data_IF_068780484103
#
_entry.id   IF_068780484103
#
_cell.length_a   1.000
_cell.length_b   1.000
_cell.length_c   1.000
_cell.angle_alpha   90.00
_cell.angle_beta   90.00
_cell.angle_gamma   90.00
#
_symmetry.space_group_name_H-M   'P 1'
#
loop_
_entity.id
_entity.type
_entity.pdbx_description
1 polymer ?
#
# COMPACT_ATOMS: atom_id res chain seq x y z
N UNK A 1 -18.16 -9.33 9.01
CA UNK A 1 -16.72 -9.39 8.42
C UNK A 1 -16.73 -8.74 7.57
N UNK A 2 -15.80 -7.87 7.28
CA UNK A 2 -15.04 -6.58 6.34
C UNK A 2 -14.95 -7.47 4.96
N UNK A 3 -15.77 -7.25 4.20
CA UNK A 3 -15.06 -7.67 2.62
C UNK A 3 -13.44 -7.57 3.07
N UNK A 4 -12.36 -8.79 2.44
CA UNK A 4 -11.10 -8.54 2.27
C UNK A 4 -10.73 -7.13 1.46
N UNK A 5 -9.45 -6.55 1.69
CA UNK A 5 -8.87 -5.22 0.92
C UNK A 5 -8.32 -6.03 0.05
N UNK A 6 -8.03 -5.06 -1.21
CA UNK A 6 -7.13 -6.15 -2.23
C UNK A 6 -5.43 -4.83 -2.22
N UNK A 7 -4.59 -5.37 -2.76
CA UNK A 7 -3.37 -4.79 -2.71
C UNK A 7 -2.36 -4.77 -3.82
N UNK A 8 -1.99 -4.40 -4.31
CA UNK A 8 -0.80 -4.40 -5.14
C UNK A 8 -0.20 -4.64 -4.43
N UNK A 9 0.62 -5.61 -4.16
CA UNK A 9 2.06 -6.51 -3.67
C UNK A 9 3.33 -6.39 -4.34
N UNK A 10 4.21 -5.55 -3.98
CA UNK A 10 5.53 -6.14 -4.79
C UNK A 10 6.48 -7.11 -3.46
N UNK A 11 6.08 -8.04 -4.01
CA UNK A 11 6.85 -9.73 -2.92
C UNK A 11 7.88 -10.19 -2.88
N UNK A 12 9.60 -8.92 -3.50
CA UNK A 12 10.13 -9.25 -3.53
C UNK A 12 11.10 -8.27 -4.09
N UNK A 13 12.40 -7.77 -4.19
CA UNK A 13 13.12 -6.51 -5.03
C UNK A 13 12.98 -7.34 -6.48
N UNK A 14 12.92 -6.06 -6.98
CA UNK A 14 13.13 -6.58 -8.45
C UNK A 14 11.64 -7.44 -8.73
N UNK A 15 10.69 -7.72 -7.95
CA UNK A 15 9.65 -8.48 -8.15
C UNK A 15 8.66 -7.66 -9.38
N UNK A 16 8.03 -8.77 -9.66
CA UNK A 16 6.38 -8.09 -10.19
C UNK A 16 5.68 -7.80 -9.15
N UNK A 17 4.33 -6.71 -9.52
CA UNK A 17 3.64 -6.45 -8.57
C UNK A 17 2.66 -7.77 -8.60
N UNK A 18 1.79 -7.86 -7.63
CA UNK A 18 0.95 -8.98 -7.47
C UNK A 18 -0.45 -8.45 -6.32
N UNK A 19 -1.38 -8.61 -7.39
CA UNK A 19 -2.68 -8.26 -6.56
C UNK A 19 -3.03 -9.48 -5.83
N UNK A 20 -3.71 -9.31 -4.45
CA UNK A 20 -3.31 -10.01 -3.42
C UNK A 20 -4.37 -9.90 -2.21
N UNK A 21 -5.30 -10.46 -1.89
CA UNK A 21 -5.86 -10.37 -0.28
C UNK A 21 -4.53 -9.81 0.58
N UNK A 22 -5.59 -8.04 1.64
CA UNK A 22 -4.97 -7.82 2.20
C UNK A 22 -5.51 -7.56 3.67
N UNK A 23 -5.01 -7.71 4.98
CA UNK A 23 -5.76 -7.60 6.04
C UNK A 23 -6.55 -6.06 6.25
N UNK A 24 -7.38 -6.18 6.90
CA UNK A 24 -7.96 -4.71 7.15
C UNK A 24 -7.75 -4.48 8.36
N UNK A 25 -6.73 -2.98 8.69
CA UNK A 25 -6.07 -2.26 9.76
C UNK A 25 -7.12 -1.63 10.56
N UNK A 26 -7.11 -1.79 11.71
CA UNK A 26 -8.22 -0.79 12.98
C UNK A 26 -7.59 0.47 12.61
N UNK A 27 -7.68 1.33 12.76
CA UNK A 27 -6.88 2.57 13.01
C UNK A 27 -6.92 2.89 14.73
N UNK A 28 -5.93 3.13 15.32
CA UNK A 28 -5.78 3.54 16.51
C UNK A 28 -5.46 5.04 16.89
N UNK A 29 -5.71 5.79 17.95
CA UNK A 29 -5.54 7.04 18.38
C UNK A 29 -4.64 7.96 17.15
N UNK A 30 -5.50 8.99 16.39
CA UNK A 30 -5.50 10.00 16.07
C UNK A 30 -4.60 9.79 14.13
N UNK A 31 -5.58 8.52 14.07
CA UNK A 31 -5.34 7.43 12.57
C UNK A 31 -6.70 7.63 12.36
N UNK A 32 -6.59 7.78 10.58
CA UNK A 32 -8.00 7.46 10.06
C UNK A 32 -7.72 5.95 8.90
N UNK A 33 -8.63 5.52 8.62
CA UNK A 33 -8.57 4.38 7.37
C UNK A 33 -9.27 5.11 6.36
N UNK A 34 -8.59 5.14 5.34
CA UNK A 34 -9.54 5.26 4.00
C UNK A 34 -10.05 4.63 2.94
N UNK A 35 -10.94 4.97 2.26
CA UNK A 35 -11.57 3.94 1.69
C UNK A 35 -11.15 4.16 0.23
N UNK A 36 -9.98 3.83 0.02
CA UNK A 36 -9.36 4.41 -1.47
C UNK A 36 -10.53 4.27 -2.60
N UNK A 37 -10.53 5.71 -3.39
CA UNK A 37 -11.61 5.70 -4.48
C UNK A 37 -10.32 5.44 -5.73
N UNK A 38 -9.31 6.15 -5.22
CA UNK A 38 -8.31 6.51 -6.65
C UNK A 38 -6.80 6.42 -5.59
N UNK A 39 -5.74 5.77 -6.26
CA UNK A 39 -4.48 5.98 -5.87
C UNK A 39 -3.48 6.03 -7.42
N UNK A 40 -2.43 7.43 -6.82
CA UNK A 40 -1.83 7.79 -8.04
C UNK A 40 -0.57 6.62 -8.40
N UNK A 41 -0.11 6.30 -9.62
CA UNK A 41 1.28 6.20 -9.76
C UNK A 41 2.28 7.02 -9.99
N UNK A 42 2.96 7.11 -9.67
CA UNK A 42 3.97 8.18 -9.13
C UNK A 42 5.56 7.91 -10.25
N UNK A 43 6.67 8.54 -10.77
CA UNK A 43 7.34 7.62 -10.83
C UNK A 43 8.80 7.12 -9.91
N UNK A 44 8.27 7.30 -9.05
CA UNK A 44 9.34 6.19 -7.49
C UNK A 44 8.38 4.99 -7.66
N UNK A 45 7.31 4.51 -7.89
CA UNK A 45 6.33 3.81 -7.79
C UNK A 45 7.08 2.55 -8.47
N UNK A 46 7.60 2.71 -10.01
CA UNK A 46 8.48 2.37 -10.81
C UNK A 46 10.06 1.66 -10.74
N UNK A 47 10.63 2.97 -9.96
CA UNK A 47 11.95 3.02 -9.69
C UNK A 47 12.07 2.08 -8.24
N UNK A 48 11.32 2.04 -7.71
CA UNK A 48 11.14 0.93 -6.40
C UNK A 48 11.07 -0.41 -6.99
N UNK A 49 10.21 -0.35 -7.74
CA UNK A 49 10.43 -1.93 -8.47
C UNK A 49 11.45 -2.09 -9.17
N UNK A 50 11.99 -1.37 -10.02
CA UNK A 50 13.02 -1.55 -11.00
C UNK A 50 14.70 -1.72 -10.46
N UNK A 51 14.60 -0.71 -9.39
CA UNK A 51 16.52 -0.67 -8.79
C UNK A 51 16.17 -1.48 -7.29
N UNK A 52 15.12 -1.83 -7.00
CA UNK A 52 14.77 -3.03 -5.08
C UNK A 52 15.76 -2.68 -4.45
N UNK A 53 17.20 -3.32 -4.50
CA UNK A 53 17.63 -3.18 -3.44
C UNK A 53 18.58 -1.81 -3.45
N UNK A 54 18.88 -1.37 -4.68
CA UNK A 54 19.53 -0.13 -4.62
C UNK A 54 18.68 1.24 -4.11
N UNK A 55 17.68 0.78 -3.71
CA UNK A 55 16.75 1.97 -3.10
C UNK A 55 16.62 1.27 -1.55
N UNK A 56 16.74 2.94 -0.57
CA UNK A 56 16.56 2.66 0.84
C UNK A 56 14.87 2.10 1.28
N UNK A 57 14.06 1.42 0.31
CA UNK A 57 12.74 1.52 0.34
C UNK A 57 12.38 0.54 -0.88
N UNK A 58 11.39 -0.25 -0.16
CA UNK A 58 10.59 -0.94 0.65
C UNK A 58 11.91 -1.34 1.91
N UNK A 59 12.14 -1.64 2.86
CA UNK A 59 13.39 -2.33 3.87
C UNK A 59 12.41 -3.71 4.09
N UNK A 60 11.11 -4.14 3.71
CA UNK A 60 10.59 -5.44 4.15
C UNK A 60 9.93 -5.94 2.77
N UNK A 61 9.59 -7.11 2.73
CA UNK A 61 8.73 -7.51 1.99
C UNK A 61 7.65 -9.05 2.81
N UNK A 62 6.99 -9.49 2.22
CA UNK A 62 6.01 -8.16 0.89
C UNK A 62 5.65 -7.01 1.29
N UNK A 63 5.48 -6.25 0.57
CA UNK A 63 4.84 -4.27 0.44
C UNK A 63 4.24 -3.93 -0.37
N UNK A 64 3.36 -3.27 0.16
CA UNK A 64 2.40 -2.24 -0.19
C UNK A 64 3.14 -0.91 -0.54
N UNK A 65 3.45 -0.18 -1.67
CA UNK A 65 3.74 0.92 -1.98
C UNK A 65 2.45 1.61 -2.71
N UNK A 66 3.19 2.90 -3.03
CA UNK A 66 1.70 4.52 -3.18
C UNK A 66 1.82 5.00 -2.05
N UNK A 67 1.89 6.38 -2.23
CA UNK A 67 1.97 7.37 -1.29
C UNK A 67 0.99 8.33 -1.28
N UNK A 68 -0.13 8.40 -2.50
CA UNK A 68 -0.76 9.23 -3.32
C UNK A 68 -1.90 8.76 -3.48
N UNK A 69 -2.78 9.31 -2.33
CA UNK A 69 -4.46 8.65 -2.51
C UNK A 69 -5.34 9.60 -2.11
N UNK A 70 -6.35 9.29 -2.47
CA UNK A 70 -7.73 10.14 -2.58
C UNK A 70 -8.97 9.29 -2.20
N UNK A 71 -9.61 9.57 -1.24
CA UNK A 71 -10.97 8.54 -0.99
C UNK A 71 -11.45 9.26 0.11
N UNK A 72 -12.73 8.59 1.15
CA UNK A 72 -13.33 9.12 1.93
C UNK A 72 -12.52 8.53 3.09
N UNK A 73 -13.01 9.19 4.61
CA UNK A 73 -12.59 8.67 5.44
C UNK A 73 -13.62 7.63 6.03
N UNK A 74 -13.17 5.96 6.19
CA UNK A 74 -13.95 5.27 6.29
C UNK A 74 -14.26 5.09 8.05
N UNK A 75 -13.08 5.18 8.53
CA UNK A 75 -13.16 4.97 9.86
C UNK A 75 -11.65 5.88 10.64
N UNK A 76 -12.40 6.47 11.71
CA UNK A 76 -11.34 7.32 12.93
C UNK A 76 -11.17 6.69 13.77
N UNK A 77 -9.50 6.28 14.26
CA UNK A 77 -9.72 5.40 15.48
C UNK A 77 -9.75 6.37 16.95
N UNK A 78 -10.12 5.72 17.98
CA UNK A 78 -10.45 6.28 19.09
C UNK A 78 -8.99 6.09 20.01
#
# INVERSE_FOLDING_TARGET
MSTPNKASYLTAPEGNFAVKDASYFKPGPGEVVIKNAAVAVNPMDWKIQTFGANLPFPKQYPAIIGTDVAGEIYEVGE
#
